data_IF_495247152428
#
_entry.id   IF_495247152428
#
_cell.length_a   1.000
_cell.length_b   1.000
_cell.length_c   1.000
_cell.angle_alpha   90.00
_cell.angle_beta   90.00
_cell.angle_gamma   90.00
#
_symmetry.space_group_name_H-M   'P 1'
#
loop_
_entity.id
_entity.type
_entity.pdbx_description
1 polymer ?
#
# COMPACT_ATOMS: atom_id res chain seq x y z
N UNK A 1 -20.49 -6.24 4.23
CA UNK A 1 -21.19 -5.07 4.26
C UNK A 1 -19.81 -3.80 4.34
N UNK A 2 -19.98 -3.29 3.63
CA UNK A 2 -18.97 -2.10 2.48
C UNK A 2 -17.72 -1.46 3.47
N UNK A 3 -17.21 -1.47 3.05
CA UNK A 3 -15.66 -1.12 3.20
C UNK A 3 -15.70 0.81 2.38
N UNK A 4 -15.75 1.77 2.76
CA UNK A 4 -15.96 2.74 2.74
C UNK A 4 -15.38 3.32 1.08
N UNK A 5 -16.26 4.03 0.62
CA UNK A 5 -15.77 4.84 -0.58
C UNK A 5 -15.71 6.43 -0.33
N UNK A 6 -14.29 6.50 -0.43
CA UNK A 6 -14.18 7.62 -0.10
C UNK A 6 -12.63 7.95 -1.20
N UNK A 7 -12.91 7.83 -1.92
CA UNK A 7 -11.79 8.06 -3.38
C UNK A 7 -12.52 9.54 -4.25
N UNK A 8 -12.38 10.88 -3.54
CA UNK A 8 -12.54 11.57 -4.81
C UNK A 8 -12.14 11.88 -6.25
N UNK A 9 -13.26 11.55 -6.66
CA UNK A 9 -13.35 11.20 -8.51
C UNK A 9 -12.27 12.19 -9.44
N UNK A 10 -10.55 12.14 -9.43
CA UNK A 10 -10.02 12.93 -10.24
C UNK A 10 -10.53 13.03 -11.65
N UNK A 11 -10.62 14.21 -12.19
CA UNK A 11 -10.77 14.51 -13.42
C UNK A 11 -10.03 13.95 -14.23
N UNK A 12 -10.99 13.75 -15.49
CA UNK A 12 -10.25 12.91 -16.44
C UNK A 12 -8.88 12.81 -17.16
N UNK A 13 -8.23 14.47 -17.16
CA UNK A 13 -7.09 14.71 -17.60
C UNK A 13 -5.89 14.47 -16.28
N UNK A 14 -6.51 14.54 -15.17
CA UNK A 14 -5.43 13.91 -14.02
C UNK A 14 -5.41 12.25 -13.70
N UNK A 15 -6.24 11.81 -14.65
CA UNK A 15 -6.48 10.17 -14.42
C UNK A 15 -4.95 9.60 -15.94
N UNK A 16 -4.65 10.73 -16.66
CA UNK A 16 -3.78 9.98 -18.12
C UNK A 16 -2.81 10.40 -17.13
N UNK A 17 -2.46 11.70 -16.82
CA UNK A 17 -1.12 12.26 -16.19
C UNK A 17 -0.74 10.89 -15.09
N UNK A 18 -1.71 10.59 -14.02
CA UNK A 18 -1.83 9.60 -13.22
C UNK A 18 -1.09 8.05 -13.35
N UNK A 19 -1.37 7.64 -14.45
CA UNK A 19 -1.06 6.88 -15.36
C UNK A 19 0.55 6.68 -15.58
N UNK A 20 1.13 8.08 -16.05
CA UNK A 20 2.39 7.72 -16.40
C UNK A 20 3.08 8.35 -15.24
N UNK A 21 3.12 8.49 -13.86
CA UNK A 21 3.53 8.69 -12.86
C UNK A 21 3.79 7.35 -12.24
N UNK A 22 4.78 6.41 -12.34
CA UNK A 22 4.46 5.24 -11.08
C UNK A 22 4.64 5.40 -9.61
N UNK A 23 4.61 6.95 -8.77
CA UNK A 23 4.44 7.16 -8.27
C UNK A 23 3.22 8.02 -7.25
N UNK A 24 2.40 7.85 -8.31
CA UNK A 24 1.00 8.18 -7.74
C UNK A 24 0.12 7.15 -7.32
N UNK A 25 -0.63 7.59 -5.83
CA UNK A 25 -1.03 6.60 -5.43
C UNK A 25 -2.43 6.01 -6.54
N UNK A 26 -2.33 4.09 -6.49
CA UNK A 26 -3.27 3.50 -7.15
C UNK A 26 -4.70 3.73 -6.49
N UNK A 27 -5.46 3.96 -7.31
CA UNK A 27 -6.95 4.05 -6.43
C UNK A 27 -7.32 2.77 -5.90
N UNK A 28 -7.27 1.69 -5.45
CA UNK A 28 -7.41 1.19 -4.47
C UNK A 28 -6.10 0.26 -4.37
N UNK A 29 -6.19 -0.01 -2.96
CA UNK A 29 -4.79 -0.66 -2.63
C UNK A 29 -5.42 -2.42 -1.89
N UNK A 30 -5.36 -3.69 -2.79
CA UNK A 30 -5.99 -4.68 -2.14
C UNK A 30 -4.17 -5.35 -1.30
N UNK A 31 -4.88 -5.76 -0.51
CA UNK A 31 -4.01 -6.22 0.90
C UNK A 31 -4.09 -7.89 0.73
N UNK A 32 -3.14 -8.61 0.46
CA UNK A 32 -3.71 -9.82 0.31
C UNK A 32 -3.66 -10.54 1.50
N UNK A 33 -4.51 -11.40 2.23
CA UNK A 33 -4.72 -12.33 3.28
C UNK A 33 -5.27 -13.28 2.90
N UNK A 34 -5.03 -14.70 2.66
CA UNK A 34 -5.67 -15.85 2.86
C UNK A 34 -6.40 -16.38 3.36
N UNK A 35 -6.38 -16.14 4.88
CA UNK A 35 -7.54 -16.26 5.62
C UNK A 35 -8.80 -16.01 5.53
N UNK A 36 -8.37 -14.35 5.00
CA UNK A 36 -9.70 -13.73 4.77
C UNK A 36 -10.41 -13.63 3.17
N UNK A 37 -9.44 -13.83 2.28
CA UNK A 37 -9.54 -14.03 0.89
C UNK A 37 -9.04 -15.21 0.20
N UNK A 38 -9.70 -16.46 0.53
CA UNK A 38 -8.81 -17.52 0.43
C UNK A 38 -8.71 -17.61 -1.39
N UNK A 39 -9.89 -17.14 -2.29
CA UNK A 39 -8.98 -17.09 -3.76
C UNK A 39 -8.84 -15.76 -3.95
N UNK A 40 -7.22 -15.61 -3.98
CA UNK A 40 -6.51 -14.26 -3.95
C UNK A 40 -6.57 -13.83 -5.49
N UNK A 41 -6.87 -14.86 -6.28
CA UNK A 41 -6.60 -14.96 -7.94
C UNK A 41 -7.80 -14.55 -8.07
N UNK A 42 -9.32 -14.97 -7.98
CA UNK A 42 -10.18 -14.54 -8.36
C UNK A 42 -10.40 -12.90 -7.62
N UNK A 43 -10.21 -12.60 -6.58
CA UNK A 43 -10.10 -11.13 -6.28
C UNK A 43 -9.43 -10.35 -6.67
N UNK A 44 -8.23 -10.60 -7.49
CA UNK A 44 -7.33 -9.81 -7.70
C UNK A 44 -7.69 -9.57 -9.03
N UNK A 45 -8.39 -10.35 -9.79
CA UNK A 45 -9.04 -10.58 -11.68
C UNK A 45 -10.22 -9.82 -11.19
N UNK A 46 -11.10 -9.28 -10.06
CA UNK A 46 -12.46 -8.61 -9.86
C UNK A 46 -11.95 -6.88 -9.60
N UNK A 47 -10.62 -6.81 -9.40
CA UNK A 47 -10.02 -5.59 -9.04
C UNK A 47 -10.16 -4.25 -10.53
N UNK A 48 -10.46 -3.55 -10.67
CA UNK A 48 -10.47 -2.37 -11.42
C UNK A 48 -9.04 -1.64 -11.93
N UNK A 49 -9.05 -1.29 -13.01
CA UNK A 49 -7.22 -0.56 -13.53
C UNK A 49 -7.22 0.46 -12.86
N UNK A 50 -5.83 0.88 -12.73
CA UNK A 50 -5.29 1.51 -11.66
C UNK A 50 -5.35 0.84 -10.21
N UNK A 51 -5.54 -0.04 -9.97
CA UNK A 51 -5.38 -0.58 -8.50
C UNK A 51 -3.77 -1.33 -8.37
N UNK A 52 -3.99 -1.55 -7.12
CA UNK A 52 -2.44 -2.29 -6.61
C UNK A 52 -2.95 -3.42 -5.57
N UNK A 53 -1.81 -4.32 -6.18
CA UNK A 53 -2.00 -5.75 -5.07
C UNK A 53 -0.57 -5.67 -4.44
N UNK A 54 -0.86 -5.49 -2.64
CA UNK A 54 -0.01 -5.78 -1.62
C UNK A 54 -0.12 -6.92 -0.97
N UNK A 55 0.80 -7.80 -1.34
CA UNK A 55 1.34 -9.09 -1.29
C UNK A 55 1.58 -9.07 -0.16
N UNK A 56 1.23 -9.29 1.10
CA UNK A 56 1.38 -9.66 2.39
C UNK A 56 1.95 -11.27 2.96
N UNK A 57 0.99 -11.86 2.72
CA UNK A 57 1.64 -13.31 3.08
C UNK A 57 2.72 -13.35 3.79
N UNK A 58 3.24 -13.37 4.89
CA UNK A 58 4.46 -13.22 5.30
C UNK A 58 4.75 -14.84 5.52
N UNK A 59 4.13 -15.74 5.92
CA UNK A 59 4.35 -17.07 6.81
C UNK A 59 3.75 -18.45 5.56
N UNK A 60 3.50 -17.93 3.96
CA UNK A 60 3.33 -18.69 3.28
C UNK A 60 5.01 -19.42 3.02
N UNK A 61 5.00 -21.39 2.73
CA UNK A 61 5.77 -22.00 2.69
C UNK A 61 6.30 -21.79 1.16
N UNK A 62 5.07 -21.56 0.42
CA UNK A 62 5.54 -21.04 -1.02
C UNK A 62 5.03 -19.80 -1.06
N UNK A 63 5.59 -19.06 -0.54
CA UNK A 63 5.37 -16.93 -0.35
C UNK A 63 5.98 -16.69 -2.10
N UNK A 64 6.90 -17.80 -2.67
CA UNK A 64 8.03 -16.65 -3.81
C UNK A 64 7.32 -17.54 -4.96
N UNK A 65 6.75 -18.90 -4.92
CA UNK A 65 5.73 -19.06 -6.14
C UNK A 65 4.81 -18.46 -6.20
N UNK A 66 3.85 -18.03 -5.41
CA UNK A 66 2.80 -17.39 -5.45
C UNK A 66 2.95 -16.28 -5.96
N UNK A 67 3.75 -15.20 -4.78
CA UNK A 67 4.07 -14.40 -5.33
C UNK A 67 4.47 -14.12 -6.93
N UNK A 68 5.32 -14.72 -7.78
CA UNK A 68 5.42 -14.63 -9.37
C UNK A 68 4.28 -14.84 -9.64
N UNK A 69 3.09 -15.69 -9.37
CA UNK A 69 1.69 -16.09 -9.84
C UNK A 69 1.20 -14.96 -10.01
N UNK A 70 0.88 -13.92 -8.53
CA UNK A 70 0.52 -12.68 -8.24
C UNK A 70 0.87 -11.68 -9.06
N UNK A 71 2.15 -11.70 -9.13
CA UNK A 71 2.95 -10.58 -9.95
C UNK A 71 2.51 -10.60 -11.48
N UNK A 72 2.98 -11.87 -11.93
CA UNK A 72 2.30 -11.76 -13.34
C UNK A 72 1.16 -11.77 -13.73
N UNK A 73 -0.22 -12.04 -12.87
CA UNK A 73 -1.47 -11.92 -13.28
C UNK A 73 -1.04 -10.47 -12.99
N UNK A 74 -0.77 -9.32 -12.02
CA UNK A 74 -0.81 -7.86 -12.19
C UNK A 74 -0.54 -7.39 -13.45
N UNK A 75 0.52 -8.02 -14.24
CA UNK A 75 1.08 -7.87 -14.84
C UNK A 75 0.16 -7.19 -16.45
N UNK A 76 -0.17 -8.61 -16.34
CA UNK A 76 -1.52 -8.98 -18.05
C UNK A 76 -2.69 -8.44 -17.09
N UNK A 77 -2.99 -7.85 -16.07
CA UNK A 77 -4.23 -6.86 -15.86
C UNK A 77 -3.77 -5.40 -15.70
N UNK A 78 -2.52 -5.48 -15.65
CA UNK A 78 -2.10 -3.83 -15.42
C UNK A 78 -1.95 -3.00 -14.46
N UNK A 79 -2.07 -3.76 -13.30
CA UNK A 79 -2.36 -3.64 -11.73
C UNK A 79 -1.00 -3.46 -11.55
N UNK A 80 -0.36 -2.70 -10.22
CA UNK A 80 0.76 -2.92 -9.54
C UNK A 80 0.96 -3.67 -8.64
N UNK A 81 1.78 -4.76 -8.69
CA UNK A 81 2.66 -5.14 -7.53
C UNK A 81 3.37 -4.41 -6.68
N UNK A 82 2.82 -5.09 -5.36
CA UNK A 82 3.35 -4.13 -4.71
C UNK A 82 4.20 -5.50 -3.14
N UNK A 83 5.54 -5.53 -2.89
CA UNK A 83 5.87 -6.33 -2.38
C UNK A 83 5.93 -6.15 -0.46
N UNK A 84 5.56 -6.88 0.33
CA UNK A 84 5.34 -6.33 1.96
C UNK A 84 6.75 -6.98 2.19
N UNK A 85 7.56 -6.33 3.39
CA UNK A 85 8.42 -6.78 3.95
C UNK A 85 10.02 -6.42 3.45
N UNK A 86 10.67 -7.56 2.90
CA UNK A 86 12.35 -7.39 2.82
C UNK A 86 11.98 -7.00 1.05
N UNK A 87 13.09 -5.71 1.18
CA UNK A 87 13.02 -5.03 -0.31
C UNK A 87 14.26 -5.72 -1.25
N UNK A 88 14.83 -6.47 -0.43
CA UNK A 88 15.54 -7.38 -1.53
C UNK A 88 14.83 -8.44 -2.56
N UNK A 89 13.80 -8.97 -1.85
CA UNK A 89 12.58 -9.94 -2.22
C UNK A 89 11.60 -9.40 -3.37
N UNK A 90 11.32 -7.95 -2.96
CA UNK A 90 10.99 -7.06 -3.89
C UNK A 90 11.84 -6.75 -5.13
N UNK A 91 12.99 -6.78 -5.09
CA UNK A 91 13.78 -6.42 -5.75
C UNK A 91 14.05 -7.58 -7.12
N UNK A 92 14.08 -8.74 -6.55
CA UNK A 92 14.46 -9.79 -6.95
C UNK A 92 13.17 -10.34 -7.73
N UNK A 93 11.64 -9.74 -7.52
CA UNK A 93 10.59 -10.36 -8.23
C UNK A 93 10.11 -9.31 -8.95
N UNK A 94 11.17 -8.35 -9.54
CA UNK A 94 10.57 -7.26 -10.04
C UNK A 94 9.29 -6.89 -9.96
N UNK A 95 9.26 -6.27 -8.87
CA UNK A 95 7.74 -5.56 -8.51
C UNK A 95 8.12 -4.08 -8.03
N UNK A 96 7.17 -3.54 -8.48
CA UNK A 96 6.58 -2.23 -8.45
C UNK A 96 6.27 -0.96 -7.35
N UNK A 97 6.54 -2.01 -6.49
CA UNK A 97 7.05 -1.22 -5.06
C UNK A 97 6.98 -1.91 -3.75
N UNK A 98 7.43 -1.21 -2.91
CA UNK A 98 7.53 -2.10 -1.60
C UNK A 98 6.71 -1.49 -0.52
N UNK A 99 6.24 -2.48 0.71
CA UNK A 99 5.53 -1.31 1.92
C UNK A 99 6.55 -2.26 2.44
N UNK A 100 6.76 -1.49 3.81
CA UNK A 100 7.79 -1.85 4.92
C UNK A 100 6.52 -1.65 6.27
N UNK A 101 6.92 -2.11 7.25
CA UNK A 101 6.22 -2.18 8.49
C UNK A 101 6.70 -0.94 9.59
N UNK A 102 5.65 -0.52 10.30
CA UNK A 102 6.63 0.66 10.88
C UNK A 102 8.40 0.87 11.43
N UNK A 103 8.36 -0.76 12.08
CA UNK A 103 9.42 -0.66 12.72
C UNK A 103 10.45 -1.28 11.56
N UNK A 104 10.33 -1.23 10.31
CA UNK A 104 11.54 -1.03 9.26
C UNK A 104 11.48 0.13 7.93
N UNK A 105 11.46 1.12 9.08
CA UNK A 105 11.59 2.06 8.05
C UNK A 105 12.18 2.66 7.33
N UNK A 106 13.55 2.06 7.87
CA UNK A 106 14.93 2.61 7.01
C UNK A 106 14.95 1.60 6.21
N UNK A 107 14.24 0.57 5.78
CA UNK A 107 14.12 -0.10 4.38
C UNK A 107 13.68 0.99 3.41
N UNK A 108 12.46 1.58 4.03
CA UNK A 108 12.13 2.46 2.80
C UNK A 108 12.92 3.95 2.20
N UNK A 109 13.56 4.33 3.23
CA UNK A 109 14.39 5.26 2.96
C UNK A 109 15.57 4.46 1.86
N UNK A 110 16.44 3.47 2.45
CA UNK A 110 17.11 2.63 2.06
C UNK A 110 16.93 2.39 0.21
N UNK A 111 15.52 1.74 0.14
CA UNK A 111 14.58 1.96 -1.11
C UNK A 111 14.38 2.74 -2.16
N UNK A 112 14.38 3.83 -1.41
CA UNK A 112 14.33 4.71 -2.21
C UNK A 112 15.29 5.41 -3.31
N UNK A 113 16.45 5.19 -3.09
CA UNK A 113 17.15 5.87 -2.91
C UNK A 113 17.84 4.63 -4.25
N UNK A 114 17.84 3.32 -3.88
CA UNK A 114 17.89 2.61 -5.09
C UNK A 114 16.86 1.66 -6.00
N UNK A 115 15.46 2.33 -5.99
CA UNK A 115 14.71 2.02 -6.45
C UNK A 115 13.78 3.06 -6.66
N UNK A 116 14.16 4.56 -7.34
CA UNK A 116 13.52 5.60 -6.97
C UNK A 116 12.06 5.35 -7.81
N UNK A 117 11.74 4.88 -9.02
CA UNK A 117 10.44 4.35 -9.25
C UNK A 117 9.53 3.61 -8.76
N UNK A 118 10.10 2.69 -7.68
CA UNK A 118 8.91 2.24 -7.09
C UNK A 118 8.08 2.88 -6.40
N UNK A 119 6.43 2.58 -6.12
CA UNK A 119 5.71 2.95 -4.91
C UNK A 119 5.82 2.54 -3.97
N UNK A 120 7.05 3.47 -2.86
CA UNK A 120 6.99 3.02 -1.05
C UNK A 120 6.01 3.30 -0.18
N UNK A 121 5.40 2.26 0.47
CA UNK A 121 4.12 2.67 0.88
C UNK A 121 5.19 1.78 2.50
N UNK A 122 4.42 2.76 3.71
CA UNK A 122 4.63 2.21 4.87
C UNK A 122 3.45 1.91 6.11
N UNK A 123 3.67 1.27 6.76
CA UNK A 123 2.18 0.68 7.50
C UNK A 123 2.83 1.90 9.11
N UNK A 124 1.72 3.01 9.22
CA UNK A 124 2.03 3.50 10.40
C UNK A 124 0.82 3.40 11.53
N UNK A 125 0.94 3.64 12.84
CA UNK A 125 -0.21 3.27 13.71
C UNK A 125 -0.08 4.58 14.68
N UNK A 126 0.65 5.76 13.81
CA UNK A 126 0.36 6.68 15.03
C UNK A 126 0.99 8.11 13.95
N UNK A 127 0.48 9.38 14.60
CA UNK A 127 1.27 10.76 13.67
C UNK A 127 2.76 10.86 13.51
N UNK A 128 3.49 10.23 14.43
CA UNK A 128 4.56 10.39 14.36
C UNK A 128 5.32 9.35 13.11
N UNK A 129 4.84 8.11 13.19
CA UNK A 129 5.26 6.84 11.98
C UNK A 129 4.58 7.89 11.04
N UNK A 130 3.68 8.29 10.15
CA UNK A 130 3.46 8.88 9.64
C UNK A 130 4.53 10.03 8.91
N UNK A 131 5.09 10.80 9.65
CA UNK A 131 6.12 12.00 10.03
C UNK A 131 7.45 11.18 9.69
N UNK A 132 7.68 9.78 10.30
CA UNK A 132 9.06 9.36 9.78
C UNK A 132 9.01 8.72 8.10
N UNK A 133 7.26 8.20 7.73
CA UNK A 133 7.26 7.37 6.36
C UNK A 133 7.49 8.98 5.59
N UNK A 134 6.85 9.71 5.60
CA UNK A 134 7.33 11.33 4.82
C UNK A 134 9.13 11.24 5.11
N UNK A 135 9.49 11.35 6.07
CA UNK A 135 10.93 11.74 5.86
C UNK A 135 11.98 10.46 5.17
N UNK A 136 11.52 9.18 5.22
CA UNK A 136 12.08 8.32 4.49
C UNK A 136 11.70 8.19 3.12
N UNK A 137 11.12 8.50 2.90
CA UNK A 137 10.59 9.49 1.29
C UNK A 137 9.92 7.92 1.01
N UNK A 138 8.75 8.23 1.58
CA UNK A 138 7.27 6.63 1.27
C UNK A 138 6.74 7.67 0.29
N UNK A 139 5.78 7.17 -0.72
CA UNK A 139 4.65 7.90 -1.51
C UNK A 139 3.41 8.03 -0.95
N UNK A 140 3.32 7.06 0.22
CA UNK A 140 2.25 6.73 0.99
C UNK A 140 2.52 5.84 2.19
N UNK A 141 1.05 5.86 3.63
CA UNK A 141 1.10 5.47 3.97
C UNK A 141 -0.11 4.46 4.64
N UNK A 142 -0.38 3.69 5.31
CA UNK A 142 -1.43 2.69 5.82
C UNK A 142 -1.67 3.15 7.07
N UNK A 143 -2.13 3.99 7.19
CA UNK A 143 -2.54 4.44 8.85
C UNK A 143 -3.79 3.42 9.22
N UNK A 144 -3.41 2.35 10.39
CA UNK A 144 -4.38 1.75 10.64
C UNK A 144 -3.94 1.60 12.43
N UNK A 145 -5.13 0.74 13.12
CA UNK A 145 -6.31 0.32 12.78
C UNK A 145 -7.25 2.14 13.17
N UNK A 146 -7.89 2.31 12.11
CA UNK A 146 -9.06 3.25 12.32
C UNK A 146 -10.39 2.66 12.99
N UNK A 147 -10.85 1.60 12.92
CA UNK A 147 -11.83 0.81 13.58
C UNK A 147 -11.19 -0.50 14.37
N UNK A 148 -11.90 -0.92 14.96
CA UNK A 148 -11.07 -2.57 16.05
C UNK A 148 -11.22 -3.12 14.53
N UNK A 149 -10.22 -4.25 14.90
CA UNK A 149 -9.79 -5.49 13.57
C UNK A 149 -9.09 -6.21 14.61
N UNK A 150 -9.61 -7.74 14.20
CA UNK A 150 -9.46 -8.96 14.34
C UNK A 150 -7.92 -9.15 13.81
N UNK A 151 -7.19 -8.11 13.25
CA UNK A 151 -5.92 -8.48 12.73
C UNK A 151 -4.91 -7.81 13.82
N UNK A 152 -5.78 -6.80 14.63
CA UNK A 152 -4.55 -6.23 15.91
C UNK A 152 -5.84 -6.32 17.12
N UNK A 153 -5.80 -6.98 17.84
CA UNK A 153 -6.84 -7.05 18.75
C UNK A 153 -6.76 -6.39 19.60
N UNK A 154 -5.57 -6.18 20.30
CA UNK A 154 -5.07 -5.92 21.13
C UNK A 154 -4.72 -3.85 20.91
N UNK A 155 -4.41 -3.72 19.63
CA UNK A 155 -4.61 -2.21 19.42
C UNK A 155 -5.66 -1.57 19.32
N UNK A 156 -5.73 -0.33 20.52
CA UNK A 156 -6.36 0.77 20.14
C UNK A 156 -7.11 1.77 18.87
N UNK A 157 -8.12 1.29 18.53
CA UNK A 157 -8.11 2.36 17.07
C UNK A 157 -8.40 3.27 17.37
N UNK A 158 -7.97 3.99 16.14
CA UNK A 158 -8.06 5.65 16.02
C UNK A 158 -9.43 6.40 16.32
N UNK A 159 -9.92 5.90 15.55
CA UNK A 159 -11.52 6.64 15.72
C UNK A 159 -11.83 7.22 14.28
N UNK A 160 -13.11 7.60 13.57
CA UNK A 160 -12.92 8.29 12.33
C UNK A 160 -12.82 9.48 12.35
N UNK A 161 -13.08 10.56 13.96
CA UNK A 161 -12.55 11.65 13.82
C UNK A 161 -11.11 11.90 13.82
N UNK A 162 -10.52 11.43 14.88
CA UNK A 162 -8.79 11.14 15.21
C UNK A 162 -8.40 11.02 13.36
N UNK A 163 -8.63 9.85 12.34
CA UNK A 163 -8.36 9.69 11.31
C UNK A 163 -8.72 10.76 10.08
N UNK A 164 -9.86 11.55 10.35
CA UNK A 164 -10.01 13.13 9.68
C UNK A 164 -9.54 14.25 10.17
N UNK A 165 -8.78 13.95 11.34
CA UNK A 165 -8.14 15.61 11.79
C UNK A 165 -6.74 15.33 10.92
N UNK A 166 -6.11 13.93 11.40
CA UNK A 166 -4.73 13.24 10.76
C UNK A 166 -4.93 13.99 8.93
N UNK A 167 -5.74 13.31 8.54
CA UNK A 167 -5.58 13.18 6.88
C UNK A 167 -5.44 14.55 6.43
N UNK A 168 -6.53 15.57 7.24
CA UNK A 168 -6.48 16.93 6.60
C UNK A 168 -5.30 17.60 7.77
N UNK A 169 -4.96 17.59 8.17
CA UNK A 169 -3.70 18.50 8.56
C UNK A 169 -2.53 17.67 7.57
N UNK A 170 -2.40 16.65 6.97
CA UNK A 170 -1.59 15.98 6.03
C UNK A 170 -1.44 16.90 4.77
N UNK A 171 -3.16 17.11 3.86
CA UNK A 171 -3.10 17.35 3.26
C UNK A 171 -3.45 18.97 3.38
N UNK A 172 -3.40 19.91 4.45
CA UNK A 172 -2.75 21.36 4.37
C UNK A 172 -1.85 21.50 4.10
N UNK A 173 -1.23 20.66 5.11
CA UNK A 173 0.37 21.01 5.10
C UNK A 173 1.17 20.35 3.41
N UNK A 174 0.83 20.18 2.88
CA UNK A 174 1.67 20.23 0.92
C UNK A 174 2.34 18.90 1.40
N UNK A 175 2.01 17.67 2.36
CA UNK A 175 2.68 16.99 2.88
C UNK A 175 2.08 15.74 1.47
N UNK A 176 3.80 15.21 0.88
CA UNK A 176 3.29 14.61 -0.12
C UNK A 176 3.14 12.53 0.19
N UNK A 177 2.49 12.61 1.19
CA UNK A 177 1.92 11.72 1.57
C UNK A 177 0.86 11.25 1.41
N UNK A 178 0.57 10.17 0.75
CA UNK A 178 -0.77 9.66 0.50
C UNK A 178 -0.98 8.87 2.13
N UNK A 179 -2.85 8.73 2.38
CA UNK A 179 -2.95 7.80 3.44
C UNK A 179 -4.05 6.98 2.84
#
# INVERSE_FOLDING_TARGET
MSVAKHTAALKPRERDAARSNPKAPPRLIMVTDRVRVPNVIGAINALPPDSAVLFRDYDLPNRLELGREIRDLCRRRKLRFIMAGYGRLAAQMRADGLHTPETCIQEARFWRQWRPRWFITVAAHSPAALWQAARAGADAALLSPVFSTNSHPDAKPLGALKFARIAWLLYKNDSILSI
#
